data_IF_641760603104
#
_entry.id   IF_641760603104
#
_cell.length_a   1.000
_cell.length_b   1.000
_cell.length_c   1.000
_cell.angle_alpha   90.00
_cell.angle_beta   90.00
_cell.angle_gamma   90.00
#
_symmetry.space_group_name_H-M   'P 1'
#
loop_
_entity.id
_entity.type
_entity.pdbx_description
1 polymer ?
#
# COMPACT_ATOMS: atom_id res chain seq x y z
N UNK A 1 -5.74 11.04 5.77
CA UNK A 1 -6.21 11.50 7.31
C UNK A 1 -6.21 13.09 7.07
N UNK A 2 -5.33 14.07 6.12
CA UNK A 2 -5.53 15.15 6.40
C UNK A 2 -7.10 16.17 5.47
N UNK A 3 -7.77 14.97 4.61
CA UNK A 3 -9.03 15.56 4.26
C UNK A 3 -10.40 14.66 4.82
N UNK A 4 -10.01 13.83 6.15
CA UNK A 4 -11.03 13.84 6.75
C UNK A 4 -11.28 14.80 7.82
N UNK A 5 -9.50 15.24 8.24
CA UNK A 5 -9.75 16.50 9.15
C UNK A 5 -10.30 17.77 8.77
N UNK A 6 -10.05 17.95 7.39
CA UNK A 6 -10.52 19.38 6.82
C UNK A 6 -11.41 19.69 5.73
N UNK A 7 -11.68 18.57 5.58
CA UNK A 7 -12.85 18.74 4.05
C UNK A 7 -14.05 18.10 4.77
N UNK A 8 -13.46 16.31 5.11
CA UNK A 8 -14.92 15.77 6.03
C UNK A 8 -15.01 14.18 5.42
N UNK A 9 -15.81 13.59 6.50
CA UNK A 9 -15.10 12.25 6.56
C UNK A 9 -15.82 11.62 5.63
N UNK A 10 -16.74 11.79 4.23
CA UNK A 10 -17.28 11.21 3.12
C UNK A 10 -16.28 11.60 2.24
N UNK A 11 -15.96 12.95 1.84
CA UNK A 11 -14.51 12.98 0.92
C UNK A 11 -13.33 12.02 1.21
N UNK A 12 -13.03 11.86 2.50
CA UNK A 12 -11.89 11.14 3.29
C UNK A 12 -12.17 9.61 2.58
N UNK A 13 -13.43 9.04 2.80
CA UNK A 13 -13.65 7.94 2.42
C UNK A 13 -13.27 7.66 0.83
N UNK A 14 -14.12 8.45 -0.08
CA UNK A 14 -13.91 8.25 -1.49
C UNK A 14 -12.25 8.98 -2.28
N UNK A 15 -12.10 9.25 -1.68
CA UNK A 15 -9.74 9.20 -1.40
C UNK A 15 -9.33 8.31 -0.87
N UNK A 16 -9.36 7.61 -0.02
CA UNK A 16 -9.57 5.98 0.35
C UNK A 16 -9.68 4.96 -0.70
N UNK A 17 -10.84 5.15 -1.28
CA UNK A 17 -11.17 4.29 -2.14
C UNK A 17 -10.37 4.53 -3.28
N UNK A 18 -10.16 5.64 -3.64
CA UNK A 18 -10.02 5.74 -5.37
C UNK A 18 -7.87 5.36 -5.28
N UNK A 19 -7.69 5.44 -3.83
CA UNK A 19 -6.02 5.42 -3.82
C UNK A 19 -5.81 4.05 -3.65
N UNK A 20 -6.71 3.35 -3.11
CA UNK A 20 -6.48 2.01 -3.17
C UNK A 20 -7.11 0.96 -4.41
N UNK A 21 -7.96 1.74 -5.27
CA UNK A 21 -8.25 1.25 -6.47
C UNK A 21 -7.30 1.72 -7.91
N UNK A 22 -6.97 2.85 -7.70
CA UNK A 22 -5.12 2.86 -8.54
C UNK A 22 -4.26 2.00 -8.30
N UNK A 23 -3.88 2.11 -7.04
CA UNK A 23 -3.01 0.72 -6.74
C UNK A 23 -3.14 -0.41 -7.72
N UNK A 24 -4.38 -1.06 -7.03
CA UNK A 24 -4.86 -2.25 -7.89
C UNK A 24 -4.72 -2.34 -8.91
N UNK A 25 -5.47 -1.33 -9.37
CA UNK A 25 -5.51 -0.92 -11.12
C UNK A 25 -3.98 -1.31 -11.20
N UNK A 26 -3.25 -0.55 -11.06
CA UNK A 26 -1.61 -0.52 -11.90
C UNK A 26 -1.43 -2.14 -11.51
N UNK A 27 -1.37 -2.75 -10.40
CA UNK A 27 -0.72 -4.21 -10.24
C UNK A 27 -1.61 -5.17 -10.83
N UNK A 28 -2.92 -4.99 -11.48
CA UNK A 28 -3.35 -6.02 -12.60
C UNK A 28 -2.66 -5.40 -13.90
N UNK A 29 -2.59 -3.93 -14.09
CA UNK A 29 -2.15 -3.41 -15.79
C UNK A 29 -0.99 -4.49 -15.74
N UNK A 30 0.07 -4.45 -14.72
CA UNK A 30 1.42 -5.07 -15.08
C UNK A 30 1.02 -5.92 -14.94
N UNK A 31 0.81 -6.88 -13.88
CA UNK A 31 0.57 -8.37 -13.93
C UNK A 31 -0.07 -9.27 -15.73
N UNK A 32 -0.57 -8.18 -16.57
CA UNK A 32 -1.15 -8.71 -17.80
C UNK A 32 0.39 -8.76 -19.08
N UNK A 33 1.31 -7.63 -18.83
CA UNK A 33 2.82 -7.65 -19.15
C UNK A 33 3.74 -8.27 -19.22
N UNK A 34 3.43 -8.96 -17.65
CA UNK A 34 4.10 -10.44 -17.31
C UNK A 34 3.78 -11.13 -16.34
N UNK A 35 3.85 -12.32 -16.82
CA UNK A 35 3.76 -13.07 -15.15
C UNK A 35 5.12 -13.46 -13.98
N UNK A 36 6.34 -12.53 -14.26
CA UNK A 36 6.92 -12.22 -13.46
C UNK A 36 6.47 -11.53 -12.17
N UNK A 37 6.06 -11.96 -10.65
CA UNK A 37 5.65 -11.17 -9.83
C UNK A 37 6.42 -9.52 -9.80
N UNK A 38 7.79 -9.61 -10.03
CA UNK A 38 8.87 -8.46 -10.17
C UNK A 38 8.17 -7.01 -10.68
N UNK A 39 7.51 -7.38 -11.45
CA UNK A 39 7.05 -6.02 -12.42
C UNK A 39 5.95 -5.68 -12.07
N UNK A 40 4.91 -6.36 -11.34
CA UNK A 40 3.98 -5.47 -10.78
C UNK A 40 3.75 -5.21 -9.69
N UNK A 41 4.93 -5.49 -8.79
CA UNK A 41 5.35 -4.67 -7.76
C UNK A 41 6.14 -3.77 -8.18
N UNK A 42 6.88 -3.49 -8.98
CA UNK A 42 7.54 -2.01 -9.15
C UNK A 42 6.79 -1.29 -9.74
N UNK A 43 6.25 -1.55 -10.53
CA UNK A 43 4.71 -0.65 -11.02
C UNK A 43 3.91 -0.26 -9.87
N UNK A 44 3.49 -1.09 -9.18
CA UNK A 44 3.16 -0.16 -7.80
C UNK A 44 3.82 0.93 -6.81
N UNK A 45 5.12 0.56 -6.56
CA UNK A 45 6.21 1.42 -5.98
C UNK A 45 6.52 2.34 -6.56
N UNK A 46 6.43 2.56 -8.46
CA UNK A 46 6.04 3.69 -9.03
C UNK A 46 4.57 4.43 -8.72
N UNK A 47 3.94 3.56 -8.77
CA UNK A 47 2.62 4.08 -8.88
C UNK A 47 2.47 4.91 -6.95
N UNK A 48 3.23 4.52 -6.17
CA UNK A 48 3.19 5.27 -4.91
C UNK A 48 4.24 6.53 -4.87
N UNK A 49 5.28 6.88 -5.50
CA UNK A 49 6.39 7.65 -5.69
C UNK A 49 5.11 8.93 -6.57
N UNK A 50 4.55 8.31 -7.73
CA UNK A 50 4.04 9.00 -8.04
C UNK A 50 2.99 10.23 -7.86
N UNK A 51 2.19 9.32 -6.58
CA UNK A 51 0.87 9.77 -5.57
C UNK A 51 2.18 10.26 -4.61
N UNK A 52 3.47 10.13 -3.71
CA UNK A 52 4.29 10.75 -2.57
C UNK A 52 4.23 12.27 -3.66
N UNK A 53 4.72 12.17 -4.71
CA UNK A 53 5.51 13.30 -5.10
C UNK A 53 4.89 14.02 -6.65
N UNK A 54 3.46 13.77 -6.30
CA UNK A 54 2.37 14.88 -7.19
C UNK A 54 2.95 15.96 -8.33
N UNK A 55 3.49 15.66 -9.64
CA UNK A 55 4.42 17.14 -10.12
C UNK A 55 3.05 17.98 -10.37
N UNK A 56 1.84 18.12 -10.49
CA UNK A 56 1.00 19.00 -10.42
C UNK A 56 0.46 19.71 -9.25
N UNK A 57 1.21 19.51 -8.45
CA UNK A 57 0.76 19.71 -7.05
C UNK A 57 2.57 20.60 -6.38
N UNK A 58 3.44 20.42 -7.44
CA UNK A 58 5.22 20.78 -6.97
C UNK A 58 5.73 19.76 -5.94
N UNK A 59 5.74 18.60 -6.40
CA UNK A 59 6.00 17.32 -5.78
C UNK A 59 5.78 17.05 -3.80
N UNK A 60 4.99 17.55 -3.86
CA UNK A 60 3.72 17.36 -2.76
C UNK A 60 3.01 16.49 -2.42
N UNK A 61 2.68 15.38 -2.03
CA UNK A 61 1.45 14.24 -1.94
C UNK A 61 1.19 13.53 -1.05
N UNK A 62 0.57 12.51 -0.97
CA UNK A 62 0.33 11.29 0.27
C UNK A 62 1.19 10.77 0.34
N UNK A 63 0.93 9.66 1.42
CA UNK A 63 1.93 9.00 2.06
C UNK A 63 1.82 7.62 1.40
N UNK A 64 1.41 7.53 0.03
CA UNK A 64 1.27 6.41 -0.62
C UNK A 64 0.67 4.74 -0.43
N UNK A 65 0.03 5.12 1.34
CA UNK A 65 -0.05 3.84 2.02
C UNK A 65 -1.18 3.23 1.40
N UNK A 66 -2.22 3.92 1.07
CA UNK A 66 -3.48 3.51 0.47
C UNK A 66 -3.45 3.04 -0.81
N UNK A 67 -2.59 3.58 -1.67
CA UNK A 67 -2.15 3.00 -3.18
C UNK A 67 -1.40 1.62 -2.85
N UNK A 68 -0.16 1.81 -1.54
CA UNK A 68 0.46 0.66 -1.82
C UNK A 68 -0.52 -0.91 -1.34
N UNK A 69 -1.26 -0.33 -0.37
CA UNK A 69 -2.46 -1.56 0.10
C UNK A 69 -3.39 -1.89 -1.38
N UNK A 70 -3.68 -1.34 -2.21
CA UNK A 70 -4.42 -1.83 -3.41
C UNK A 70 -3.91 -2.42 -4.15
N UNK A 71 -2.49 -2.30 -4.51
CA UNK A 71 -1.47 -3.05 -5.38
C UNK A 71 -1.22 -4.30 -4.30
N UNK A 72 -1.27 -4.76 -3.05
CA UNK A 72 -0.93 -5.81 -2.09
C UNK A 72 -2.14 -6.44 -2.22
N UNK A 73 -3.43 -5.95 -2.14
CA UNK A 73 -4.75 -6.41 -2.28
C UNK A 73 -4.92 -7.36 -3.67
N UNK A 74 -4.39 -6.89 -4.68
CA UNK A 74 -4.32 -7.27 -5.81
C UNK A 74 -3.27 -8.21 -5.95
N UNK A 75 -2.45 -8.17 -5.63
CA UNK A 75 -0.85 -9.16 -5.96
C UNK A 75 -0.54 -10.25 -4.43
N UNK A 76 -1.31 -10.27 -3.53
CA UNK A 76 -1.25 -11.07 -2.26
C UNK A 76 -2.19 -10.68 -1.17
N UNK A 77 -3.94 -10.81 -1.27
CA UNK A 77 -5.03 -10.57 -0.69
C UNK A 77 -4.99 -11.61 0.80
N UNK A 78 -4.11 -12.79 0.77
CA UNK A 78 -3.85 -13.49 2.54
C UNK A 78 -2.80 -12.50 2.83
N UNK A 79 -1.53 -11.92 2.24
CA UNK A 79 -0.99 -10.81 3.11
C UNK A 79 -1.82 -9.29 3.68
N UNK A 80 -2.68 -9.33 2.04
CA UNK A 80 -3.75 -7.60 2.88
C UNK A 80 -4.20 -8.21 3.92
N UNK A 81 -4.38 -9.40 4.10
CA UNK A 81 -5.72 -9.63 5.41
C UNK A 81 -4.55 -9.44 6.71
N UNK A 82 -3.44 -10.26 6.69
CA UNK A 82 -2.53 -10.08 7.89
C UNK A 82 -2.05 -8.49 8.12
N UNK A 83 -2.12 -7.89 6.83
CA UNK A 83 -1.46 -6.63 7.61
C UNK A 83 -2.26 -5.63 7.68
N UNK A 84 -3.22 -5.47 7.07
CA UNK A 84 -4.68 -4.30 7.62
C UNK A 84 -5.09 -4.92 8.62
N UNK A 85 -5.89 -6.31 8.78
CA UNK A 85 -6.92 -6.78 10.19
C UNK A 85 -5.48 -7.20 11.22
N UNK A 86 -4.79 -7.42 11.22
CA UNK A 86 -3.93 -7.49 12.32
C UNK A 86 -2.90 -6.52 12.87
N UNK A 87 -1.82 -6.53 11.88
CA UNK A 87 -0.46 -5.42 12.09
C UNK A 87 -1.02 -4.03 11.98
N UNK A 88 -1.78 -3.51 11.52
CA UNK A 88 -2.31 -2.12 11.87
C UNK A 88 -2.84 -2.11 13.29
N UNK A 89 -3.95 -2.66 13.30
CA UNK A 89 -4.68 -2.59 14.38
C UNK A 89 -3.84 -2.47 15.50
N UNK A 90 -3.29 -3.29 15.84
CA UNK A 90 -1.84 -4.02 16.95
C UNK A 90 -0.74 -2.82 16.93
N UNK A 91 -0.17 -2.31 15.81
CA UNK A 91 0.39 -1.41 15.68
C UNK A 91 0.07 0.43 16.25
N UNK A 92 -1.35 0.33 16.05
CA UNK A 92 -1.97 1.50 16.65
C UNK A 92 -2.32 1.48 17.81
N UNK A 93 -2.59 0.05 18.29
CA UNK A 93 -2.79 0.23 19.68
C UNK A 93 -1.81 0.26 20.55
N UNK A 94 -0.74 -0.27 20.35
CA UNK A 94 0.66 0.15 20.73
C UNK A 94 1.14 1.42 20.86
N UNK A 95 0.95 1.89 19.34
CA UNK A 95 2.22 2.96 19.31
C UNK A 95 1.60 4.10 19.35
N UNK A 96 0.49 3.70 19.42
CA UNK A 96 -0.67 5.81 19.03
C UNK A 96 -0.57 6.73 18.20
N UNK A 97 0.86 6.09 17.07
CA UNK A 97 1.30 7.72 15.78
C UNK A 97 1.20 6.60 14.92
N UNK A 98 0.10 6.31 13.85
CA UNK A 98 -0.06 5.84 12.56
C UNK A 98 1.09 6.10 11.69
N UNK A 99 2.23 6.78 12.03
CA UNK A 99 3.59 6.99 10.98
C UNK A 99 4.58 5.75 11.61
N UNK A 100 4.73 5.98 12.89
CA UNK A 100 5.41 4.86 13.09
C UNK A 100 5.14 3.54 13.01
N UNK A 101 3.59 3.67 13.19
CA UNK A 101 3.12 2.07 13.25
C UNK A 101 2.62 1.50 11.69
N UNK A 102 2.78 2.08 10.49
CA UNK A 102 2.95 1.92 9.21
C UNK A 102 4.22 1.35 8.93
N UNK A 103 5.24 2.57 9.42
CA UNK A 103 6.42 2.31 8.77
C UNK A 103 6.63 1.16 9.56
N UNK A 104 6.81 0.46 10.73
CA UNK A 104 6.54 -0.51 11.33
C UNK A 104 6.30 -2.12 10.73
N UNK A 105 4.65 -1.98 10.59
CA UNK A 105 4.12 -2.80 9.55
C UNK A 105 4.81 -3.06 8.28
N UNK A 106 5.12 -1.82 7.59
CA UNK A 106 6.02 -2.31 6.46
C UNK A 106 7.08 -3.27 6.32
N UNK A 107 7.66 -2.98 7.39
CA UNK A 107 9.23 -3.76 8.00
C UNK A 107 8.96 -5.10 8.27
N UNK A 108 8.04 -5.24 9.13
CA UNK A 108 7.61 -6.92 9.95
C UNK A 108 7.00 -7.40 8.21
N UNK A 109 6.03 -6.87 7.61
CA UNK A 109 5.59 -7.31 6.74
C UNK A 109 6.33 -7.79 5.51
N UNK A 110 7.82 -7.41 4.90
CA UNK A 110 8.31 -7.40 4.02
C UNK A 110 9.55 -8.96 4.96
N UNK A 111 9.78 -8.96 6.05
CA UNK A 111 10.14 -10.05 6.53
C UNK A 111 8.81 -11.60 6.75
N UNK A 112 7.73 -10.91 7.07
CA UNK A 112 6.80 -12.24 6.62
C UNK A 112 6.42 -12.74 5.95
N UNK A 113 6.45 -11.97 4.62
CA UNK A 113 6.22 -12.37 3.43
C UNK A 113 7.64 -13.09 2.58
N UNK A 114 8.74 -12.91 3.49
CA UNK A 114 10.05 -13.92 3.14
C UNK A 114 9.76 -15.09 3.71
N UNK A 115 9.15 -15.14 5.01
CA UNK A 115 9.22 -16.30 5.82
C UNK A 115 7.72 -17.47 4.97
N UNK A 116 6.68 -16.39 5.00
CA UNK A 116 5.58 -17.07 4.58
C UNK A 116 5.56 -17.32 2.83
N UNK A 117 6.21 -16.91 2.16
CA UNK A 117 6.11 -17.52 0.90
C UNK A 117 7.43 -18.23 0.36
N UNK A 118 8.07 -19.04 1.04
CA UNK A 118 9.09 -19.96 1.44
C UNK A 118 9.36 -20.25 0.08
N UNK A 119 9.59 -19.86 -1.07
CA UNK A 119 9.54 -20.18 -2.45
C UNK A 119 10.88 -18.94 -3.23
N UNK A 120 11.60 -19.11 -3.16
CA UNK A 120 13.38 -19.17 -4.57
C UNK A 120 12.39 -18.99 -5.84
N UNK A 121 11.63 -17.42 -5.63
CA UNK A 121 11.09 -16.62 -6.90
C UNK A 121 12.08 -15.37 -6.51
N UNK A 122 13.02 -15.58 -6.30
CA UNK A 122 14.55 -15.11 -6.33
C UNK A 122 15.38 -16.00 -7.03
N UNK A 123 15.32 -17.00 -7.91
CA UNK A 123 16.01 -17.17 -9.02
C UNK A 123 14.94 -17.65 -10.41
#
# INVERSE_FOLDING_TARGET
>A
MNIIANVGKFAGVIVIITDIGKGALVAYLASRFSDHIFIPLLAVVFAMIGHNWMAYIGFKGGKGVSTFLGGLLYLSPLTFLFLYLLFIPVSLFIIKDTYLATTVGFFFFSFFLWIYEGSFWWV
#
